data_IF_855217613772
#
_entry.id   IF_855217613772
#
_cell.length_a   1.000
_cell.length_b   1.000
_cell.length_c   1.000
_cell.angle_alpha   90.00
_cell.angle_beta   90.00
_cell.angle_gamma   90.00
#
_symmetry.space_group_name_H-M   'P 1'
#
loop_
_entity.id
_entity.type
_entity.pdbx_description
1 polymer ?
#
# COMPACT_ATOMS: atom_id res chain seq x y z
N UNK A 1 -81.60 -49.49 20.72
CA UNK A 1 -80.00 -48.49 20.43
C UNK A 1 -80.56 -47.11 20.61
N UNK A 2 -79.58 -46.05 21.00
CA UNK A 2 -79.44 -45.26 22.04
C UNK A 2 -80.54 -44.21 22.03
N UNK A 3 -80.89 -43.15 23.22
CA UNK A 3 -81.18 -42.28 23.28
C UNK A 3 -80.92 -40.91 23.28
N UNK A 4 -81.68 -39.69 22.41
CA UNK A 4 -81.36 -38.47 22.23
C UNK A 4 -81.06 -37.54 23.38
N UNK A 5 -80.47 -36.12 23.66
CA UNK A 5 -79.50 -35.70 24.05
C UNK A 5 -80.20 -34.64 24.55
N UNK A 6 -78.90 -34.61 26.13
CA UNK A 6 -78.84 -33.35 26.83
C UNK A 6 -77.48 -33.10 27.48
N UNK A 7 -77.92 -31.54 26.96
CA UNK A 7 -76.77 -30.90 27.58
C UNK A 7 -76.28 -30.84 28.78
N UNK A 8 -74.53 -29.45 29.12
CA UNK A 8 -74.84 -29.15 29.63
C UNK A 8 -73.02 -28.59 29.44
N UNK A 9 -73.02 -27.03 29.83
CA UNK A 9 -72.07 -26.20 29.30
C UNK A 9 -70.68 -26.18 30.53
N UNK A 10 -69.75 -26.06 29.32
CA UNK A 10 -68.59 -25.69 30.21
C UNK A 10 -68.37 -24.76 29.49
N UNK A 11 -68.33 -23.78 30.24
CA UNK A 11 -67.39 -22.63 30.21
C UNK A 11 -67.22 -21.71 29.36
N UNK A 12 -67.50 -20.70 28.60
CA UNK A 12 -66.80 -19.48 27.73
C UNK A 12 -65.94 -19.03 28.49
N UNK A 13 -64.48 -19.07 28.03
CA UNK A 13 -63.55 -18.01 27.73
C UNK A 13 -62.17 -18.29 27.24
N UNK A 14 -61.77 -17.69 26.07
CA UNK A 14 -60.31 -17.71 25.15
C UNK A 14 -60.94 -17.78 23.67
N UNK A 15 -61.64 -16.61 23.30
CA UNK A 15 -60.63 -15.81 22.03
C UNK A 15 -60.88 -14.31 22.46
N UNK A 16 -59.75 -14.71 23.34
CA UNK A 16 -59.11 -13.39 23.57
C UNK A 16 -57.13 -13.69 23.51
N UNK A 17 -57.30 -13.68 22.25
CA UNK A 17 -56.01 -14.52 21.46
C UNK A 17 -55.51 -14.73 20.47
N UNK A 18 -55.28 -13.35 19.68
CA UNK A 18 -55.09 -13.27 18.43
C UNK A 18 -54.05 -11.79 18.22
N UNK A 19 -54.63 -11.21 19.35
CA UNK A 19 -53.71 -9.44 18.73
C UNK A 19 -52.51 -9.62 19.23
N UNK A 20 -51.60 -10.27 20.09
CA UNK A 20 -50.19 -10.30 20.21
C UNK A 20 -49.60 -11.12 19.10
N UNK A 21 -50.16 -11.84 18.32
CA UNK A 21 -49.70 -12.44 17.36
C UNK A 21 -49.21 -11.74 15.58
N UNK A 22 -50.94 -10.59 15.56
CA UNK A 22 -50.88 -9.96 14.93
C UNK A 22 -49.74 -8.55 14.92
N UNK A 23 -49.56 -8.15 16.41
CA UNK A 23 -48.60 -6.88 16.56
C UNK A 23 -47.39 -8.05 16.58
N UNK A 24 -47.06 -8.92 16.68
CA UNK A 24 -45.56 -9.58 16.12
C UNK A 24 -45.19 -9.05 14.64
N UNK A 25 -45.98 -9.82 13.95
CA UNK A 25 -45.93 -10.04 12.35
C UNK A 25 -45.98 -8.56 11.89
N UNK A 26 -46.97 -7.80 12.37
CA UNK A 26 -46.84 -6.42 11.89
C UNK A 26 -45.34 -5.24 12.08
N UNK A 27 -44.42 -5.84 13.37
CA UNK A 27 -43.55 -5.39 13.99
C UNK A 27 -42.22 -6.23 13.55
N UNK A 28 -42.62 -7.16 12.49
CA UNK A 28 -41.79 -7.93 11.85
C UNK A 28 -41.36 -7.21 10.58
N UNK A 29 -42.88 -6.86 9.90
CA UNK A 29 -42.81 -6.49 8.57
C UNK A 29 -42.18 -5.01 9.03
N UNK A 30 -42.44 -4.35 9.72
CA UNK A 30 -42.07 -3.08 10.20
C UNK A 30 -40.84 -3.16 10.08
N UNK A 31 -40.07 -4.11 11.20
CA UNK A 31 -38.33 -4.43 11.02
C UNK A 31 -37.54 -4.81 9.59
N UNK A 32 -38.07 -5.55 9.32
CA UNK A 32 -37.79 -5.75 7.83
C UNK A 32 -37.87 -4.78 6.91
N UNK A 33 -38.56 -4.17 6.39
CA UNK A 33 -38.80 -2.88 5.86
C UNK A 33 -37.77 -1.57 6.28
N UNK A 34 -37.25 -1.55 7.58
CA UNK A 34 -36.66 -0.42 8.07
C UNK A 34 -35.36 -0.98 7.80
N UNK A 35 -34.78 -2.32 7.73
CA UNK A 35 -33.56 -3.19 7.57
C UNK A 35 -33.44 -3.12 6.16
N UNK A 36 -34.10 -3.44 5.15
CA UNK A 36 -33.93 -2.55 3.67
C UNK A 36 -34.11 -1.54 3.43
N UNK A 37 -34.70 -0.91 3.87
CA UNK A 37 -34.37 0.77 3.53
C UNK A 37 -32.62 0.94 4.56
N UNK A 38 -32.24 0.40 5.34
CA UNK A 38 -31.63 1.30 6.08
C UNK A 38 -30.42 0.56 4.68
N UNK A 39 -30.26 -0.61 4.56
CA UNK A 39 -29.38 -1.53 3.59
C UNK A 39 -29.27 -0.60 2.23
N UNK A 40 -30.65 -0.33 1.60
CA UNK A 40 -30.99 0.39 0.42
C UNK A 40 -29.88 1.66 0.48
N UNK A 41 -30.24 2.65 1.51
CA UNK A 41 -29.57 3.67 1.29
C UNK A 41 -28.24 3.76 2.07
N UNK A 42 -27.49 2.52 2.76
CA UNK A 42 -26.42 2.26 2.50
C UNK A 42 -25.57 1.57 1.39
N UNK A 43 -26.13 1.08 0.46
CA UNK A 43 -25.77 0.99 -1.01
C UNK A 43 -25.74 2.19 -1.64
N UNK A 44 -26.66 2.99 -1.57
CA UNK A 44 -26.91 4.13 -2.51
C UNK A 44 -25.78 4.98 -1.98
N UNK A 45 -25.24 5.41 -0.99
CA UNK A 45 -24.56 5.84 -0.51
C UNK A 45 -23.00 5.28 -0.97
N UNK A 46 -23.06 4.04 -0.68
CA UNK A 46 -21.09 3.73 -1.06
C UNK A 46 -21.28 3.61 -2.70
N UNK A 47 -22.53 3.22 -3.81
CA UNK A 47 -22.42 3.72 -4.92
C UNK A 47 -21.86 5.15 -5.48
N UNK A 48 -22.59 6.23 -4.60
CA UNK A 48 -22.69 7.71 -5.01
C UNK A 48 -20.76 7.85 -4.43
N UNK A 49 -20.36 7.47 -3.34
CA UNK A 49 -19.21 7.48 -2.89
C UNK A 49 -18.00 7.28 -3.92
N UNK A 50 -18.12 5.83 -4.51
CA UNK A 50 -17.38 5.38 -5.35
C UNK A 50 -17.74 5.87 -7.13
N UNK A 51 -18.51 6.70 -7.34
CA UNK A 51 -18.80 7.01 -8.52
C UNK A 51 -17.97 8.71 -8.12
N UNK A 52 -17.71 9.16 -7.30
CA UNK A 52 -16.47 10.01 -6.87
C UNK A 52 -15.11 9.81 -6.59
N UNK A 53 -14.67 8.66 -6.89
CA UNK A 53 -13.52 8.21 -6.37
C UNK A 53 -12.77 8.15 -7.72
N UNK A 54 -13.55 8.30 -9.39
CA UNK A 54 -12.64 7.49 -10.54
C UNK A 54 -11.95 9.26 -11.07
N UNK A 55 -10.89 8.82 -11.68
CA UNK A 55 -10.04 9.92 -12.48
C UNK A 55 -9.94 9.10 -13.72
N UNK A 56 -10.61 9.96 -15.17
CA UNK A 56 -10.29 9.79 -16.05
C UNK A 56 -9.22 9.72 -16.86
N UNK A 57 -8.50 8.92 -17.47
CA UNK A 57 -6.95 9.43 -18.48
C UNK A 57 -7.45 9.71 -19.30
N UNK A 58 -6.35 11.14 -19.73
CA UNK A 58 -6.28 12.06 -21.12
C UNK A 58 -5.45 10.81 -21.55
N UNK A 59 -4.40 10.12 -21.81
CA UNK A 59 -4.20 9.23 -22.24
C UNK A 59 -4.40 8.15 -22.58
N UNK A 60 -5.09 7.64 -22.00
CA UNK A 60 -5.91 5.82 -22.41
C UNK A 60 -7.23 6.39 -22.37
N UNK A 61 -8.11 7.35 -21.89
CA UNK A 61 -9.32 6.98 -22.06
C UNK A 61 -9.80 6.68 -20.82
N UNK A 62 -9.14 5.50 -19.91
CA UNK A 62 -9.89 4.85 -19.14
C UNK A 62 -9.98 5.08 -17.34
N UNK A 63 -10.84 4.63 -17.02
CA UNK A 63 -10.70 5.45 -15.48
C UNK A 63 -9.98 4.54 -14.64
N UNK A 64 -9.33 5.82 -13.16
CA UNK A 64 -8.50 4.81 -12.43
C UNK A 64 -9.24 5.12 -11.14
N UNK A 65 -9.45 4.50 -9.99
CA UNK A 65 -9.66 4.11 -8.77
C UNK A 65 -8.85 5.16 -8.04
N UNK A 66 -8.90 6.20 -7.39
CA UNK A 66 -8.46 7.05 -6.69
C UNK A 66 -9.33 7.46 -4.78
N UNK A 67 -9.65 6.44 -5.15
CA UNK A 67 -10.00 6.13 -3.00
C UNK A 67 -9.11 5.34 -2.93
N UNK A 68 -8.51 5.44 -1.77
CA UNK A 68 -8.00 4.64 -1.20
C UNK A 68 -9.19 3.67 -0.21
N UNK A 69 -8.87 2.23 -0.50
CA UNK A 69 -9.73 1.30 0.02
C UNK A 69 -9.64 0.47 1.18
N UNK A 70 -9.58 0.48 2.85
CA UNK A 70 -8.75 -0.65 3.69
C UNK A 70 -8.89 -2.08 3.13
N UNK A 71 -7.93 -2.59 3.06
CA UNK A 71 -8.03 -3.95 2.71
C UNK A 71 -8.97 -4.86 4.13
N UNK A 72 -8.59 -4.51 5.20
CA UNK A 72 -9.70 -5.22 6.24
C UNK A 72 -11.30 -4.71 6.23
N UNK A 73 -11.51 -3.70 5.57
CA UNK A 73 -13.07 -3.07 5.86
C UNK A 73 -13.27 -2.75 4.56
N UNK A 74 -13.19 -3.42 3.49
CA UNK A 74 -13.88 -2.80 1.85
C UNK A 74 -15.28 -1.57 2.02
N UNK A 75 -15.97 -1.42 3.40
CA UNK A 75 -16.60 -0.29 3.69
C UNK A 75 -16.09 1.16 3.69
N UNK A 76 -15.24 1.05 4.30
CA UNK A 76 -14.00 2.14 4.63
C UNK A 76 -12.85 2.60 3.45
N UNK A 77 -13.62 3.89 3.07
CA UNK A 77 -13.46 4.14 1.83
C UNK A 77 -12.78 5.68 1.71
N UNK A 78 -11.68 5.72 1.70
CA UNK A 78 -11.01 7.43 1.79
C UNK A 78 -11.51 8.29 1.18
N UNK A 79 -11.07 10.02 1.00
CA UNK A 79 -11.65 10.80 0.53
C UNK A 79 -10.40 10.73 -1.25
N UNK A 80 -11.03 11.13 -1.82
CA UNK A 80 -10.40 10.75 -3.31
C UNK A 80 -9.36 11.76 -2.91
N UNK A 81 -8.45 11.15 -3.84
CA UNK A 81 -6.90 11.96 -3.95
C UNK A 81 -6.98 12.85 -5.57
N UNK A 82 -6.44 14.18 -5.96
CA UNK A 82 -6.24 14.76 -6.67
C UNK A 82 -6.60 14.16 -8.45
N UNK A 83 -6.86 14.59 -8.66
CA UNK A 83 -7.18 13.86 -10.25
C UNK A 83 -5.78 14.01 -11.30
N UNK A 84 -5.14 15.42 -10.47
CA UNK A 84 -4.05 16.30 -11.20
C UNK A 84 -2.69 14.80 -11.39
N UNK A 85 -2.91 14.39 -10.15
CA UNK A 85 -1.52 13.26 -10.03
C UNK A 85 -1.60 12.11 -11.58
N UNK A 86 -2.82 12.06 -11.86
CA UNK A 86 -3.06 10.75 -12.70
C UNK A 86 -1.77 10.41 -13.68
N UNK A 87 -1.57 11.49 -14.18
CA UNK A 87 -0.56 11.14 -14.99
C UNK A 87 1.10 10.69 -14.41
N UNK A 88 1.34 11.47 -13.77
CA UNK A 88 2.43 10.80 -12.89
C UNK A 88 2.53 9.73 -12.65
N UNK A 89 1.33 8.87 -11.94
CA UNK A 89 1.13 7.94 -11.44
C UNK A 89 1.45 7.01 -13.03
N UNK A 90 0.52 7.41 -14.05
CA UNK A 90 0.81 6.46 -15.24
C UNK A 90 2.42 6.21 -15.95
N UNK A 91 2.82 7.48 -15.72
CA UNK A 91 4.47 7.91 -16.02
C UNK A 91 5.59 6.54 -15.30
N UNK A 92 5.10 6.65 -14.09
CA UNK A 92 5.51 5.68 -12.53
C UNK A 92 4.98 3.89 -13.53
N UNK A 93 4.21 3.82 -13.80
CA UNK A 93 3.56 2.50 -14.63
C UNK A 93 3.15 2.33 -13.30
N UNK A 94 2.06 2.54 -12.06
CA UNK A 94 2.08 1.96 -10.94
C UNK A 94 0.72 1.92 -11.03
N UNK A 95 0.11 2.05 -12.18
CA UNK A 95 -1.63 1.85 -12.15
C UNK A 95 -2.08 0.45 -13.05
N UNK A 96 -3.23 0.38 -12.89
CA UNK A 96 -3.82 -0.99 -13.57
C UNK A 96 -3.42 -2.61 -13.01
N UNK A 97 -3.97 -3.16 -13.70
CA UNK A 97 -3.73 -4.67 -13.75
C UNK A 97 -2.34 -4.41 -14.56
N UNK A 98 -0.94 -4.72 -13.59
CA UNK A 98 0.17 -4.64 -14.27
C UNK A 98 0.59 -6.30 -15.14
N UNK A 99 0.36 -6.07 -15.63
CA UNK A 99 0.61 -7.25 -16.77
C UNK A 99 2.00 -7.48 -17.04
N UNK A 100 3.54 -6.43 -16.19
CA UNK A 100 4.28 -6.70 -15.81
C UNK A 100 5.07 -7.31 -14.58
N UNK A 101 4.15 -7.40 -13.77
CA UNK A 101 4.34 -7.55 -12.04
C UNK A 101 4.57 -8.92 -12.18
N UNK A 102 5.95 -8.84 -10.68
CA UNK A 102 6.62 -10.78 -10.83
C UNK A 102 5.41 -11.63 -10.01
N UNK A 103 5.68 -12.56 -10.01
CA UNK A 103 5.30 -13.60 -8.47
C UNK A 103 6.83 -12.84 -7.80
N UNK A 104 6.29 -13.21 -6.15
CA UNK A 104 7.51 -12.95 -5.74
C UNK A 104 8.73 -14.11 -5.82
N UNK A 105 8.34 -15.47 -6.13
CA UNK A 105 9.30 -16.26 -6.00
C UNK A 105 10.00 -16.24 -7.38
N UNK A 106 9.37 -15.79 -8.53
CA UNK A 106 10.04 -15.33 -9.86
C UNK A 106 11.07 -14.23 -9.84
N UNK A 107 10.66 -12.96 -8.64
CA UNK A 107 11.63 -12.08 -8.59
C UNK A 107 13.23 -12.30 -7.81
N UNK A 108 13.19 -13.58 -7.12
CA UNK A 108 14.29 -13.91 -6.14
C UNK A 108 14.79 -15.23 -7.06
N UNK A 109 14.69 -15.48 -8.39
CA UNK A 109 15.51 -16.35 -8.89
C UNK A 109 16.77 -16.36 -9.20
N UNK A 110 17.08 -14.87 -9.27
CA UNK A 110 18.64 -14.81 -9.60
C UNK A 110 19.08 -13.72 -9.00
N UNK A 111 19.89 -13.74 -7.98
CA UNK A 111 20.36 -13.07 -7.09
C UNK A 111 20.96 -11.38 -8.18
N UNK A 112 21.70 -12.13 -9.40
CA UNK A 112 22.22 -10.60 -9.86
C UNK A 112 21.47 -9.97 -11.02
N UNK A 113 19.75 -10.44 -10.53
CA UNK A 113 19.10 -9.09 -10.85
C UNK A 113 18.96 -8.22 -10.13
N UNK A 114 19.12 -8.45 -8.66
CA UNK A 114 19.01 -7.06 -7.53
C UNK A 114 19.55 -6.00 -7.82
N UNK A 115 18.98 -4.14 -7.60
CA UNK A 115 20.19 -3.62 -8.36
C UNK A 115 20.13 -2.69 -6.70
N UNK A 116 21.46 -2.42 -6.46
CA UNK A 116 20.89 -1.56 -5.40
C UNK A 116 21.10 0.18 -5.95
N UNK A 117 19.91 0.56 -5.14
CA UNK A 117 19.39 2.25 -5.33
C UNK A 117 19.63 2.86 -4.56
N UNK A 118 20.03 4.17 -4.24
CA UNK A 118 20.34 4.94 -3.39
C UNK A 118 19.86 6.55 -4.17
N UNK A 119 20.08 7.45 -2.81
CA UNK A 119 19.92 8.49 -3.60
C UNK A 119 21.00 9.61 -2.82
N UNK A 120 21.32 10.85 -3.25
CA UNK A 120 22.02 11.69 -2.73
C UNK A 120 21.97 13.11 -3.01
N UNK A 121 22.75 14.22 -2.44
CA UNK A 121 22.21 15.77 -2.74
C UNK A 121 24.13 16.29 -1.84
N UNK A 122 23.90 17.63 -2.05
CA UNK A 122 25.23 17.69 -1.95
C UNK A 122 26.10 17.74 -0.83
N UNK A 123 25.12 17.70 0.52
CA UNK A 123 25.25 17.33 1.97
C UNK A 123 25.72 16.03 2.19
N UNK A 124 25.04 14.88 1.47
CA UNK A 124 25.14 13.67 1.73
C UNK A 124 26.04 12.85 1.13
N UNK A 125 26.72 13.07 -0.59
CA UNK A 125 27.67 12.75 -1.09
C UNK A 125 28.94 12.11 -0.58
N UNK A 126 29.47 12.41 0.54
CA UNK A 126 30.40 11.81 0.83
C UNK A 126 30.29 10.60 1.94
N UNK A 127 29.31 10.54 2.11
CA UNK A 127 28.40 9.44 2.81
C UNK A 127 27.60 8.18 1.90
N UNK A 128 27.48 8.88 0.61
CA UNK A 128 26.62 7.95 -0.21
C UNK A 128 27.86 7.24 -1.11
N UNK A 129 29.46 7.98 -1.23
CA UNK A 129 30.55 7.29 -1.78
C UNK A 129 31.12 6.73 -0.71
N UNK A 130 30.91 6.53 0.17
CA UNK A 130 31.43 5.50 1.39
C UNK A 130 30.88 5.08 1.43
N UNK A 131 29.35 4.47 1.38
CA UNK A 131 28.13 3.55 1.62
C UNK A 131 28.35 2.77 0.21
N UNK A 132 28.73 3.13 -1.17
CA UNK A 132 29.18 2.84 -2.12
C UNK A 132 30.06 1.63 -2.50
N UNK A 133 31.04 2.30 -1.61
CA UNK A 133 32.55 1.52 -1.62
C UNK A 133 32.12 0.30 -0.67
N UNK A 134 31.08 0.68 0.10
CA UNK A 134 30.98 -0.55 1.10
C UNK A 134 30.29 -1.68 0.73
N UNK A 135 29.17 -1.67 -0.71
CA UNK A 135 28.71 -2.19 -1.07
C UNK A 135 29.48 -3.05 -2.12
N UNK A 136 30.62 -2.45 -2.76
CA UNK A 136 31.36 -3.28 -4.31
C UNK A 136 32.58 -3.89 -3.68
N UNK A 137 32.75 -3.85 -2.08
CA UNK A 137 33.53 -4.41 -1.52
C UNK A 137 32.86 -6.33 -1.31
N UNK A 138 31.61 -6.01 -1.75
CA UNK A 138 31.02 -7.74 -1.46
C UNK A 138 30.06 -7.73 -2.71
N UNK A 139 29.74 -7.03 -3.49
CA UNK A 139 29.03 -6.70 -4.72
C UNK A 139 29.31 -6.22 -6.19
N UNK A 140 30.87 -6.15 -6.80
CA UNK A 140 31.51 -5.86 -7.38
C UNK A 140 30.73 -5.30 -8.94
N UNK A 141 29.93 -6.70 -9.45
CA UNK A 141 29.50 -6.62 -10.20
C UNK A 141 28.12 -5.69 -10.56
N UNK A 142 27.12 -6.27 -9.32
CA UNK A 142 25.52 -5.34 -9.25
C UNK A 142 25.67 -4.16 -10.07
N UNK A 143 24.49 -4.14 -10.18
CA UNK A 143 23.93 -2.76 -10.44
C UNK A 143 23.68 -2.04 -9.42
N UNK A 144 24.50 -1.08 -9.30
CA UNK A 144 24.42 0.31 -8.34
C UNK A 144 23.50 1.80 -9.28
N UNK A 145 22.53 2.18 -8.63
CA UNK A 145 21.80 3.38 -9.02
C UNK A 145 21.68 4.66 -8.20
N UNK A 146 22.51 5.39 -8.33
CA UNK A 146 22.06 7.04 -7.80
C UNK A 146 21.80 7.72 -8.02
N UNK A 147 20.73 8.47 -7.25
CA UNK A 147 19.57 9.58 -7.42
C UNK A 147 20.41 10.73 -7.21
N UNK A 148 20.79 12.07 -8.15
CA UNK A 148 21.00 13.48 -7.57
C UNK A 148 19.58 14.51 -7.37
N UNK A 149 19.68 14.62 -6.01
CA UNK A 149 18.51 15.15 -5.52
C UNK A 149 19.13 16.93 -5.04
N UNK A 150 18.88 17.26 -7.07
CA UNK A 150 19.92 18.49 -7.02
C UNK A 150 21.28 18.73 -6.57
N UNK A 151 21.80 17.48 -7.20
CA UNK A 151 23.42 17.09 -7.27
C UNK A 151 24.02 18.42 -8.09
N UNK A 152 25.26 19.30 -7.26
CA UNK A 152 25.79 20.21 -7.54
C UNK A 152 27.12 19.74 -8.87
N UNK A 153 27.10 19.87 -10.20
CA UNK A 153 28.64 19.60 -10.86
C UNK A 153 29.85 19.50 -10.18
N UNK A 154 30.10 19.77 -9.10
CA UNK A 154 31.52 19.75 -8.49
C UNK A 154 31.32 18.13 -7.67
N UNK A 155 30.33 17.65 -7.42
CA UNK A 155 30.02 16.32 -6.94
C UNK A 155 29.75 15.37 -8.32
N UNK A 156 28.90 15.93 -9.11
CA UNK A 156 28.89 14.77 -10.55
C UNK A 156 30.56 14.41 -10.61
N UNK A 157 31.40 15.40 -11.07
CA UNK A 157 32.95 15.26 -11.64
C UNK A 157 33.53 14.24 -10.99
N UNK A 158 32.79 13.97 -9.43
CA UNK A 158 34.31 12.76 -8.39
C UNK A 158 33.05 11.79 -8.42
N UNK A 159 31.82 11.58 -9.35
CA UNK A 159 31.28 10.10 -9.54
C UNK A 159 32.05 8.95 -10.21
N UNK A 160 32.13 7.57 -9.73
CA UNK A 160 33.14 6.94 -9.92
C UNK A 160 33.10 6.20 -11.37
N UNK A 161 34.12 6.27 -11.89
CA UNK A 161 34.36 5.09 -12.87
C UNK A 161 34.25 4.22 -12.95
N UNK A 162 32.90 3.60 -13.14
CA UNK A 162 32.57 2.24 -12.72
C UNK A 162 31.58 1.74 -13.84
N UNK A 163 31.61 0.83 -14.54
CA UNK A 163 30.42 -0.16 -15.46
C UNK A 163 29.35 -0.64 -15.09
N UNK A 164 29.46 -1.14 -13.77
CA UNK A 164 28.19 -1.03 -12.79
C UNK A 164 27.50 0.17 -11.94
N UNK A 165 27.85 1.16 -12.44
CA UNK A 165 27.17 1.98 -11.56
C UNK A 165 26.45 3.17 -12.13
N UNK A 166 25.13 3.78 -12.38
CA UNK A 166 24.12 4.74 -12.87
C UNK A 166 24.11 5.80 -12.22
N UNK A 167 24.50 7.12 -12.99
CA UNK A 167 24.19 8.01 -11.91
C UNK A 167 22.64 8.68 -12.59
N UNK A 168 21.43 9.35 -12.25
CA UNK A 168 20.37 9.88 -12.59
C UNK A 168 20.55 11.14 -11.45
N UNK A 169 19.92 11.77 -12.72
CA UNK A 169 19.14 13.58 -11.83
C UNK A 169 17.86 13.31 -11.33
N UNK A 170 17.16 13.14 -10.93
CA UNK A 170 15.85 12.72 -9.99
C UNK A 170 15.38 14.29 -10.51
N UNK A 171 14.27 14.53 -11.76
CA UNK A 171 13.83 15.01 -12.09
C UNK A 171 12.00 14.87 -11.34
N UNK A 172 12.06 16.03 -10.48
CA UNK A 172 10.87 16.61 -9.45
C UNK A 172 10.06 17.16 -10.06
N UNK A 173 10.30 18.31 -11.54
CA UNK A 173 9.60 19.08 -11.80
C UNK A 173 7.96 18.17 -12.27
N UNK A 174 7.53 17.07 -12.33
CA UNK A 174 6.25 16.73 -12.71
C UNK A 174 5.64 16.41 -10.96
N UNK A 175 5.86 16.79 -10.16
CA UNK A 175 5.05 16.28 -8.62
C UNK A 175 4.92 17.68 -8.19
N UNK A 176 4.31 17.72 -6.91
CA UNK A 176 4.17 19.30 -5.96
C UNK A 176 5.21 19.53 -5.47
N UNK A 177 5.25 20.75 -5.45
CA UNK A 177 6.55 21.49 -5.28
C UNK A 177 7.42 21.25 -3.47
N UNK A 178 5.83 20.51 -2.58
CA UNK A 178 6.59 19.92 -1.47
C UNK A 178 7.45 18.86 -1.82
N UNK A 179 7.84 18.21 -3.00
CA UNK A 179 8.66 17.20 -3.28
C UNK A 179 10.10 17.25 -2.84
N UNK A 180 10.31 18.64 -3.43
CA UNK A 180 11.48 19.16 -3.94
C UNK A 180 12.31 19.39 -2.42
N UNK A 181 11.14 19.09 -1.23
CA UNK A 181 12.26 19.63 0.22
C UNK A 181 12.98 18.29 0.09
N UNK A 182 13.77 17.99 0.35
CA UNK A 182 14.37 16.69 0.20
C UNK A 182 14.65 16.16 1.55
N UNK A 183 14.71 17.11 2.79
CA UNK A 183 14.22 16.86 4.42
C UNK A 183 13.46 16.20 4.41
N UNK A 184 12.53 16.07 4.07
CA UNK A 184 11.15 15.24 4.34
C UNK A 184 11.07 13.90 3.58
N UNK A 185 11.90 13.33 2.86
CA UNK A 185 11.72 12.35 2.42
C UNK A 185 10.81 12.19 1.31
N UNK A 186 10.00 12.96 0.25
CA UNK A 186 8.65 12.43 0.36
C UNK A 186 9.49 11.96 -1.63
N UNK A 187 10.81 12.55 -1.98
CA UNK A 187 11.06 11.82 -3.25
C UNK A 187 11.32 10.06 -3.33
N UNK A 188 11.40 9.71 -1.77
CA UNK A 188 11.93 8.38 -2.02
C UNK A 188 10.90 6.96 -2.45
N UNK A 189 9.47 7.57 -1.96
CA UNK A 189 8.34 6.64 -2.58
C UNK A 189 8.36 6.83 -4.31
N UNK A 190 9.04 8.15 -4.95
CA UNK A 190 8.67 8.15 -6.24
C UNK A 190 10.02 7.63 -6.80
N UNK A 191 10.74 7.49 -6.40
CA UNK A 191 12.44 7.31 -6.58
C UNK A 191 11.86 5.51 -6.52
N UNK A 192 11.88 4.63 -5.68
CA UNK A 192 11.54 3.49 -5.62
C UNK A 192 10.62 3.06 -6.93
N UNK A 193 9.18 4.05 -6.70
CA UNK A 193 8.62 3.48 -8.05
C UNK A 193 9.19 3.57 -9.52
N UNK A 194 10.10 4.45 -9.34
CA UNK A 194 10.89 4.79 -10.79
C UNK A 194 11.75 3.19 -11.41
N UNK A 195 11.99 3.11 -10.12
CA UNK A 195 13.42 1.69 -9.88
C UNK A 195 12.48 0.84 -10.11
N UNK A 196 11.33 0.20 -9.50
CA UNK A 196 10.52 -1.33 -9.74
C UNK A 196 10.28 -0.75 -11.39
N UNK A 197 9.76 0.54 -11.73
CA UNK A 197 9.11 0.11 -13.36
C UNK A 197 10.09 -0.45 -13.75
N UNK A 198 11.41 -0.64 -13.99
CA UNK A 198 12.49 -0.84 -14.63
C UNK A 198 13.33 -2.24 -14.30
N UNK A 199 13.04 -2.69 -12.96
CA UNK A 199 13.68 -3.39 -12.34
C UNK A 199 12.80 -4.71 -11.46
N UNK A 200 13.41 -5.75 -11.65
CA UNK A 200 12.40 -6.81 -10.58
C UNK A 200 12.76 -6.81 -8.91
N UNK A 201 13.64 -6.46 -9.01
CA UNK A 201 14.00 -6.21 -7.51
C UNK A 201 15.14 -5.08 -7.15
N UNK A 202 14.59 -4.75 -6.24
CA UNK A 202 14.92 -3.24 -5.48
C UNK A 202 16.13 -3.55 -4.48
N UNK A 203 17.21 -3.14 -3.70
CA UNK A 203 17.83 -3.13 -2.42
C UNK A 203 17.75 -1.35 -2.10
N UNK A 204 17.45 -0.78 -1.57
CA UNK A 204 16.87 0.77 -1.09
C UNK A 204 18.24 0.74 -0.24
N UNK A 205 19.17 1.88 0.18
CA UNK A 205 20.17 1.87 0.42
C UNK A 205 20.22 3.26 1.01
N UNK A 206 20.05 4.18 1.95
CA UNK A 206 20.63 5.47 2.44
C UNK A 206 21.82 5.48 2.44
N UNK A 207 21.96 6.98 1.82
CA UNK A 207 23.44 7.64 2.03
C UNK A 207 24.75 6.97 3.26
N UNK A 208 24.10 7.27 4.62
CA UNK A 208 24.40 6.75 5.27
C UNK A 208 24.80 5.40 5.85
N UNK A 209 24.55 4.51 4.95
CA UNK A 209 24.69 3.40 5.72
C UNK A 209 25.42 2.36 5.09
N UNK A 210 25.97 1.60 5.66
CA UNK A 210 27.43 0.98 5.19
C UNK A 210 26.84 -0.58 5.25
N UNK A 211 27.00 -0.96 4.04
CA UNK A 211 27.33 -3.19 4.55
C UNK A 211 28.28 -3.26 5.07
N UNK A 212 28.76 -4.16 5.92
CA UNK A 212 29.64 -4.53 6.70
C UNK A 212 29.60 -6.28 6.86
N UNK A 213 28.61 -7.19 5.74
CA UNK A 213 28.81 -8.35 5.50
C UNK A 213 28.22 -8.73 4.53
N UNK A 214 29.13 -9.97 3.46
CA UNK A 214 28.38 -10.79 2.32
C UNK A 214 27.30 -10.94 2.30
N UNK A 215 26.79 -11.88 1.80
CA UNK A 215 25.26 -12.95 1.10
C UNK A 215 24.19 -12.00 1.27
N UNK A 216 23.66 -10.94 2.10
CA UNK A 216 22.92 -10.47 2.02
C UNK A 216 21.66 -10.70 1.45
N UNK A 217 21.81 -10.76 0.33
CA UNK A 217 20.90 -11.26 -0.93
C UNK A 217 20.61 -12.32 -0.76
N UNK A 218 21.50 -13.41 -0.97
CA UNK A 218 21.41 -14.99 -0.93
C UNK A 218 20.67 -15.08 0.32
N UNK A 219 20.91 -14.77 1.86
CA UNK A 219 20.20 -15.38 2.95
C UNK A 219 18.54 -14.74 3.02
N UNK A 220 18.57 -13.79 2.60
CA UNK A 220 17.13 -13.03 2.44
C UNK A 220 16.29 -13.93 1.30
N UNK A 221 16.78 -14.26 0.62
CA UNK A 221 16.53 -14.89 -0.71
C UNK A 221 16.13 -16.62 -0.27
N UNK A 222 16.81 -17.59 0.41
CA UNK A 222 16.73 -18.64 1.21
C UNK A 222 15.55 -18.54 2.40
N UNK A 223 15.41 -16.93 2.84
CA UNK A 223 14.35 -17.14 4.37
C UNK A 223 13.12 -16.83 3.54
N UNK A 224 13.08 -16.05 2.29
CA UNK A 224 11.90 -15.65 1.31
C UNK A 224 11.46 -17.24 1.05
N UNK A 225 12.23 -17.94 0.13
CA UNK A 225 11.79 -19.08 -0.11
C UNK A 225 11.64 -19.65 1.20
N UNK A 226 11.72 -20.14 2.50
CA UNK A 226 11.56 -21.24 2.91
C UNK A 226 10.13 -20.62 4.12
N UNK A 227 9.78 -19.44 4.61
CA UNK A 227 9.13 -18.75 5.40
C UNK A 227 8.08 -18.04 4.67
N UNK A 228 8.13 -16.90 3.66
CA UNK A 228 7.28 -16.05 3.35
C UNK A 228 6.67 -16.19 1.77
N UNK A 229 6.63 -17.46 1.25
CA UNK A 229 6.17 -17.90 -0.57
C UNK A 229 4.66 -18.17 -0.03
N UNK A 230 4.48 -18.50 1.50
CA UNK A 230 3.09 -19.47 2.05
C UNK A 230 2.39 -18.27 2.91
N UNK A 231 2.78 -17.23 2.86
CA UNK A 231 2.13 -16.22 4.17
C UNK A 231 1.61 -15.13 3.40
N UNK A 232 0.65 -14.32 4.66
CA UNK A 232 0.77 -13.17 3.89
C UNK A 232 2.01 -12.02 3.92
N UNK A 233 3.44 -12.10 3.87
CA UNK A 233 4.22 -11.51 3.94
C UNK A 233 4.58 -10.21 2.66
N UNK A 234 4.55 -9.42 3.08
CA UNK A 234 4.64 -8.07 2.18
C UNK A 234 6.17 -8.32 1.20
N UNK A 235 5.81 -8.14 -0.10
CA UNK A 235 6.71 -7.96 -0.74
C UNK A 235 7.58 -6.70 -0.88
N UNK A 236 7.66 -5.58 -0.28
CA UNK A 236 8.29 -4.57 0.71
C UNK A 236 8.87 -5.42 1.94
N UNK A 237 10.44 -5.23 2.17
CA UNK A 237 10.86 -5.59 3.56
C UNK A 237 11.55 -4.53 4.28
N UNK A 238 11.64 -4.11 5.43
CA UNK A 238 12.57 -3.45 6.19
C UNK A 238 13.24 -4.20 6.72
N UNK A 239 14.49 -4.01 7.04
CA UNK A 239 15.60 -4.13 8.13
C UNK A 239 15.90 -3.32 9.22
N UNK A 240 15.29 -2.52 9.26
CA UNK A 240 15.50 -1.69 10.30
C UNK A 240 14.04 -1.34 11.48
N UNK A 241 13.83 -2.06 12.80
CA UNK A 241 12.68 -1.64 13.67
C UNK A 241 13.62 -0.57 13.94
N UNK A 242 11.40 0.44 14.25
CA UNK A 242 11.40 1.75 15.47
C UNK A 242 10.92 1.45 16.49
N UNK A 243 11.07 2.39 17.73
CA UNK A 243 10.85 1.90 19.07
C UNK A 243 9.55 2.69 19.36
N UNK A 244 8.95 3.57 17.94
CA UNK A 244 7.31 4.03 18.09
C UNK A 244 6.37 3.27 17.09
N UNK A 245 4.98 3.47 17.50
CA UNK A 245 3.75 3.28 16.73
C UNK A 245 3.81 4.02 15.23
N UNK A 246 2.97 3.53 14.61
CA UNK A 246 2.74 4.06 13.54
C UNK A 246 1.60 5.62 13.72
N UNK A 247 1.20 5.02 14.83
CA UNK A 247 -0.16 5.97 15.61
C UNK A 247 0.66 7.30 15.72
N UNK A 248 1.34 6.97 16.66
CA UNK A 248 2.05 8.40 17.65
C UNK A 248 2.82 9.10 16.59
N UNK A 249 3.08 8.97 15.41
CA UNK A 249 3.36 9.95 14.57
C UNK A 249 2.54 10.58 13.13
N UNK A 250 1.52 9.98 13.31
CA UNK A 250 0.98 9.86 12.00
C UNK A 250 -0.06 11.14 12.32
N UNK A 251 0.06 12.01 11.38
CA UNK A 251 -0.87 13.30 11.13
C UNK A 251 -2.79 13.03 11.09
N UNK A 252 -3.62 12.86 11.86
CA UNK A 252 -4.73 12.51 11.77
C UNK A 252 -5.62 12.64 10.99
N UNK A 253 -5.41 13.93 9.86
CA UNK A 253 -5.69 13.87 8.74
C UNK A 253 -5.63 12.87 7.63
N UNK A 254 -4.66 12.23 7.96
CA UNK A 254 -4.43 11.05 6.77
C UNK A 254 -5.43 10.01 6.80
N UNK A 255 -5.72 10.41 7.85
CA UNK A 255 -7.00 9.15 8.03
C UNK A 255 -8.34 9.54 7.23
N UNK A 256 -8.77 10.29 6.98
CA UNK A 256 -9.33 10.51 5.62
C UNK A 256 -9.06 10.22 4.55
N UNK A 257 -8.17 10.00 3.77
CA UNK A 257 -7.45 9.26 2.63
C UNK A 257 -7.47 8.05 2.94
N UNK A 258 -6.62 7.69 4.21
CA UNK A 258 -6.52 5.97 4.76
C UNK A 258 -7.10 5.67 5.62
N UNK A 259 -8.65 5.44 5.87
CA UNK A 259 -8.99 5.40 6.51
C UNK A 259 -8.49 3.71 6.92
N UNK A 260 -8.34 3.49 8.48
CA UNK A 260 -7.90 2.47 9.02
C UNK A 260 -8.09 2.08 10.44
N UNK A 261 -8.02 1.03 11.22
CA UNK A 261 -7.90 0.70 12.38
C UNK A 261 -6.93 1.37 13.47
N UNK A 262 -7.55 2.20 14.02
CA UNK A 262 -6.45 2.84 14.87
C UNK A 262 -5.79 1.78 16.32
N UNK A 263 -6.86 0.55 16.56
CA UNK A 263 -6.06 -0.32 17.44
C UNK A 263 -4.97 -0.98 16.83
N UNK A 264 -4.74 -1.09 15.81
CA UNK A 264 -3.67 -1.48 14.60
C UNK A 264 -3.11 -0.66 14.75
N UNK A 265 -3.03 0.48 14.00
CA UNK A 265 -2.01 1.55 14.08
C UNK A 265 -1.51 1.92 15.63
N UNK A 266 -1.97 1.65 16.39
CA UNK A 266 -1.28 1.94 17.55
C UNK A 266 -0.48 0.51 18.44
N UNK A 267 -0.62 -0.71 17.84
CA UNK A 267 -0.63 -1.95 18.60
C UNK A 267 0.77 -2.10 17.99
N UNK A 268 0.97 -1.85 16.25
CA UNK A 268 2.14 -2.07 15.34
C UNK A 268 2.82 -1.19 15.41
N UNK A 269 4.41 -1.75 15.55
CA UNK A 269 5.91 -0.59 15.53
C UNK A 269 5.97 -0.21 13.97
N UNK A 270 5.97 0.98 13.82
CA UNK A 270 6.54 1.48 12.44
C UNK A 270 7.92 1.23 11.99
N UNK A 271 8.29 1.13 10.92
CA UNK A 271 9.39 -0.12 10.14
C UNK A 271 10.10 1.60 9.93
N UNK A 272 11.30 1.47 9.47
CA UNK A 272 12.11 2.46 9.03
C UNK A 272 12.25 2.04 8.09
N UNK A 273 12.61 3.18 6.74
CA UNK A 273 12.90 3.33 5.39
C UNK A 273 13.67 3.14 4.77
N UNK A 274 15.00 3.22 5.83
CA UNK A 274 16.08 3.40 5.25
C UNK A 274 17.30 2.30 4.61
N UNK A 275 17.19 1.05 4.55
CA UNK A 275 17.26 -0.09 4.10
C UNK A 275 15.56 -1.00 3.87
N UNK A 276 15.36 -1.50 2.43
CA UNK A 276 14.41 -1.76 1.97
C UNK A 276 14.62 -2.35 1.17
N UNK A 277 14.48 -3.92 1.17
CA UNK A 277 14.36 -4.79 0.05
C UNK A 277 12.71 -4.67 -0.73
N UNK A 278 12.40 -4.50 -1.91
CA UNK A 278 11.56 -4.02 -2.89
C UNK A 278 11.34 -5.16 -4.25
N UNK A 279 10.42 -5.85 -3.98
CA UNK A 279 10.82 -6.84 -5.41
C UNK A 279 9.17 -6.58 -6.28
N UNK A 280 8.79 -6.66 -7.56
CA UNK A 280 8.41 -5.43 -8.25
C UNK A 280 6.84 -6.92 -8.34
N UNK A 281 6.18 -6.75 -7.18
CA UNK A 281 4.89 -7.81 -6.87
C UNK A 281 3.72 -6.51 -7.25
N UNK A 282 2.36 -7.43 -8.01
CA UNK A 282 1.41 -6.40 -7.57
C UNK A 282 0.76 -5.80 -6.62
N UNK A 283 1.28 -6.58 -5.35
CA UNK A 283 1.01 -5.93 -4.14
C UNK A 283 1.79 -4.47 -3.93
N UNK A 284 2.94 -5.00 -4.28
CA UNK A 284 4.39 -3.51 -4.17
C UNK A 284 3.85 -2.49 -5.21
N UNK A 285 3.64 -2.36 -6.63
CA UNK A 285 2.95 -1.27 -7.51
C UNK A 285 1.81 -1.16 -6.61
N UNK A 286 0.62 -1.98 -6.12
CA UNK A 286 -0.70 -1.09 -5.41
C UNK A 286 -0.29 -0.34 -4.09
N UNK A 287 1.03 -0.64 -3.34
CA UNK A 287 1.64 0.35 -2.24
C UNK A 287 2.01 1.17 -3.32
N UNK A 288 2.64 1.43 -3.80
CA UNK A 288 3.07 2.52 -4.57
C UNK A 288 2.60 3.35 -4.99
N UNK A 289 1.66 3.28 -5.73
CA UNK A 289 0.41 4.03 -5.82
C UNK A 289 -0.01 5.03 -5.05
N UNK A 290 -0.15 4.27 -3.88
CA UNK A 290 -0.66 5.86 -2.82
C UNK A 290 0.22 6.49 -1.99
#
# INVERSE_FOLDING_TARGET
>A
MKRRPKTYRLFKKKVLGKPFLLILVVVFVLVTFILRSISKTTRDNYIDKRNNCQCLSSKTGEFHEFCYQDPQNSSAVGKQFNCVHLEALENLNVLGDNKRSFNLSESIKNESHVVFVSATSDDHFDFSMSSFKCIRQYYPDHKYILYGLDLSSNFTDQLPDDPNFEFRVFDASPYPDFVKNWKNYHFKGLVLAEAVKEFPVIWWIDANIALRKPNIIKNLFSEILEYRLSGNFSSIISFRPTDHSNFAVLNPDLLNYFPSNDQLLQKFSQVGSGILYVARTEFTLKILKW
#
